data_IF_104815213620
#
_entry.id   IF_104815213620
#
_cell.length_a   1.000
_cell.length_b   1.000
_cell.length_c   1.000
_cell.angle_alpha   90.00
_cell.angle_beta   90.00
_cell.angle_gamma   90.00
#
_symmetry.space_group_name_H-M   'P 1'
#
loop_
_entity.id
_entity.type
_entity.pdbx_description
1 polymer ?
#
# COMPACT_ATOMS: atom_id res chain seq x y z
N UNK A 1 -17.71 -14.75 -3.59
CA UNK A 1 -16.96 -15.63 -2.62
C UNK A 1 -16.04 -16.05 -3.33
N UNK A 2 -14.86 -16.26 -3.34
CA UNK A 2 -14.32 -17.22 -3.66
C UNK A 2 -13.78 -18.18 -2.72
N UNK A 3 -14.43 -18.95 -2.86
CA UNK A 3 -13.97 -20.36 -1.53
C UNK A 3 -13.17 -21.03 -2.15
N UNK A 4 -12.28 -20.71 -1.53
CA UNK A 4 -11.34 -21.88 -1.99
C UNK A 4 -11.56 -23.31 -1.47
N UNK A 5 -12.41 -24.03 -1.88
CA UNK A 5 -12.34 -25.25 -1.68
C UNK A 5 -10.96 -25.94 -1.67
N UNK A 6 -10.36 -26.65 -0.44
CA UNK A 6 -9.59 -27.45 0.20
C UNK A 6 -8.40 -26.68 0.38
N UNK A 7 -8.15 -25.24 0.50
CA UNK A 7 -6.83 -24.74 1.10
C UNK A 7 -6.71 -24.32 2.80
N UNK A 8 -8.09 -24.87 3.67
CA UNK A 8 -8.05 -24.19 5.06
C UNK A 8 -8.39 -23.02 4.69
N UNK A 9 -8.75 -22.71 6.37
CA UNK A 9 -9.13 -21.43 6.96
C UNK A 9 -8.36 -20.11 6.83
N UNK A 10 -8.52 -19.03 6.58
CA UNK A 10 -7.81 -18.04 6.34
C UNK A 10 -6.81 -17.69 7.08
N UNK A 11 -7.12 -18.10 8.36
CA UNK A 11 -6.05 -17.64 9.35
C UNK A 11 -4.54 -18.66 9.13
N UNK A 12 -4.91 -19.86 8.40
CA UNK A 12 -4.15 -20.89 8.47
C UNK A 12 -3.35 -20.68 7.41
N UNK A 13 -3.52 -20.47 6.38
CA UNK A 13 -2.98 -19.36 5.00
C UNK A 13 -1.31 -18.36 5.60
N UNK A 14 -2.40 -17.40 6.34
CA UNK A 14 -1.53 -16.68 6.87
C UNK A 14 -0.50 -16.71 7.46
N UNK A 15 -0.91 -17.88 8.77
CA UNK A 15 0.21 -18.24 9.38
C UNK A 15 1.48 -18.45 8.83
N UNK A 16 1.27 -19.50 7.30
CA UNK A 16 2.22 -20.01 6.89
C UNK A 16 2.63 -19.18 6.46
N UNK A 17 1.95 -17.99 5.58
CA UNK A 17 2.98 -17.45 5.00
C UNK A 17 3.78 -16.22 5.62
N UNK A 18 3.32 -16.15 7.14
CA UNK A 18 3.95 -15.65 8.24
C UNK A 18 5.42 -16.52 8.11
N UNK A 19 5.11 -17.27 8.17
CA UNK A 19 6.03 -18.81 8.83
C UNK A 19 7.27 -18.91 7.62
N UNK A 20 6.99 -18.56 6.26
CA UNK A 20 7.73 -18.79 5.02
C UNK A 20 7.59 -17.65 4.18
N UNK A 21 8.69 -17.11 4.32
CA UNK A 21 8.80 -15.54 3.04
C UNK A 21 9.76 -15.78 1.93
N UNK A 22 9.30 -15.92 0.78
CA UNK A 22 10.63 -15.81 0.06
C UNK A 22 11.84 -14.69 -0.38
N UNK A 23 11.68 -13.17 0.55
CA UNK A 23 12.60 -12.45 0.38
C UNK A 23 13.17 -12.56 2.23
N UNK A 24 12.28 -12.62 3.39
CA UNK A 24 13.03 -12.63 4.46
C UNK A 24 12.93 -14.00 4.94
N UNK A 25 12.83 -14.69 4.18
CA UNK A 25 13.46 -15.91 4.55
C UNK A 25 12.13 -16.56 6.07
N UNK A 26 12.64 -18.03 6.65
CA UNK A 26 11.99 -18.12 7.71
C UNK A 26 11.91 -17.68 8.57
N UNK A 27 10.41 -17.40 9.40
CA UNK A 27 10.25 -16.34 10.52
C UNK A 27 11.14 -16.80 11.60
N UNK A 28 11.81 -16.52 12.80
CA UNK A 28 13.01 -17.21 13.32
C UNK A 28 11.86 -17.13 14.42
N UNK A 29 10.78 -17.23 15.14
CA UNK A 29 9.64 -17.48 16.01
C UNK A 29 8.88 -18.43 16.13
N UNK A 30 8.21 -18.54 16.75
CA UNK A 30 7.15 -19.97 16.92
C UNK A 30 6.15 -19.43 16.18
N UNK A 31 5.23 -19.81 15.68
CA UNK A 31 3.96 -19.52 14.50
C UNK A 31 3.20 -20.63 14.32
N UNK A 32 1.99 -20.53 15.20
CA UNK A 32 1.01 -21.40 15.43
C UNK A 32 -0.48 -21.16 14.97
N UNK A 33 -1.45 -21.79 15.14
CA UNK A 33 -2.74 -21.23 15.06
C UNK A 33 -3.60 -22.11 16.25
N UNK A 34 -4.82 -21.43 16.43
CA UNK A 34 -5.53 -21.87 17.61
C UNK A 34 -7.15 -20.95 16.96
N UNK A 35 -7.97 -22.18 17.04
CA UNK A 35 -9.31 -22.13 16.56
C UNK A 35 -9.19 -20.66 14.84
N UNK A 36 -10.02 -19.59 15.23
CA UNK A 36 -9.45 -17.92 14.01
C UNK A 36 -8.25 -17.28 14.63
N UNK A 37 -7.45 -17.74 15.70
CA UNK A 37 -6.44 -16.68 16.05
C UNK A 37 -4.89 -17.65 15.29
N UNK A 38 -3.69 -16.29 15.31
CA UNK A 38 -2.50 -16.89 15.02
C UNK A 38 -1.68 -16.65 16.12
N UNK A 39 -0.93 -17.47 16.58
CA UNK A 39 -0.35 -17.11 17.39
C UNK A 39 0.79 -17.26 17.35
N UNK A 40 1.93 -16.18 17.91
CA UNK A 40 3.72 -15.55 16.94
C UNK A 40 3.28 -15.52 18.77
N UNK A 41 5.02 -16.43 18.54
CA UNK A 41 5.78 -16.23 20.23
C UNK A 41 4.87 -16.48 21.54
N UNK A 42 3.61 -17.25 20.98
CA UNK A 42 2.54 -17.54 21.96
C UNK A 42 1.49 -16.05 22.57
N UNK A 43 1.59 -14.88 21.57
CA UNK A 43 0.60 -13.60 21.33
C UNK A 43 -0.02 -14.26 20.51
N UNK A 44 -1.61 -13.92 21.16
CA UNK A 44 -2.73 -13.98 19.92
C UNK A 44 -2.92 -12.86 19.36
N UNK A 45 -2.67 -13.22 17.67
CA UNK A 45 -3.88 -12.30 16.66
C UNK A 45 -5.11 -13.08 16.26
N UNK A 46 -6.10 -12.26 16.62
CA UNK A 46 -7.69 -12.58 16.35
C UNK A 46 -7.51 -12.20 14.67
N UNK A 47 -8.33 -13.12 13.55
CA UNK A 47 -8.44 -12.96 12.72
C UNK A 47 -9.61 -12.88 11.77
N UNK A 48 -10.39 -12.14 11.26
CA UNK A 48 -11.49 -12.05 10.98
C UNK A 48 -11.40 -11.85 9.64
N UNK A 49 -12.66 -12.57 9.04
CA UNK A 49 -13.33 -12.04 7.78
C UNK A 49 -14.16 -11.70 7.54
N UNK A 50 -14.37 -10.46 7.52
CA UNK A 50 -15.40 -9.02 7.27
C UNK A 50 -15.48 -8.53 6.19
N UNK A 51 -15.86 -8.68 5.16
CA UNK A 51 -15.95 -7.71 4.12
C UNK A 51 -15.97 -6.26 4.01
N UNK A 52 -17.17 -6.04 5.05
CA UNK A 52 -17.79 -4.72 5.14
C UNK A 52 -16.87 -4.31 6.42
N UNK A 53 -15.94 -2.69 5.73
CA UNK A 53 -15.06 -2.43 7.14
C UNK A 53 -15.90 -2.07 8.58
N UNK A 54 -17.07 -1.49 8.22
CA UNK A 54 -18.33 -1.01 9.35
C UNK A 54 -18.57 -2.42 10.22
N UNK A 55 -18.24 -3.48 9.88
CA UNK A 55 -18.70 -4.41 10.80
C UNK A 55 -17.52 -5.12 11.23
N UNK A 56 -16.60 -4.44 11.35
CA UNK A 56 -15.06 -5.51 11.85
C UNK A 56 -15.17 -5.07 13.13
N UNK A 57 -16.02 -3.95 13.78
CA UNK A 57 -16.23 -3.88 15.24
C UNK A 57 -14.60 -3.24 16.19
N UNK A 58 -13.70 -2.78 15.56
CA UNK A 58 -12.70 -2.21 15.67
C UNK A 58 -12.37 -1.27 17.37
N UNK A 59 -13.91 -0.88 17.13
CA UNK A 59 -14.22 -0.39 18.97
C UNK A 59 -14.23 -1.34 19.38
N UNK A 60 -14.54 -2.12 19.77
CA UNK A 60 -15.28 -3.06 20.36
C UNK A 60 -13.78 -4.02 20.86
N UNK A 61 -12.99 -4.54 20.11
CA UNK A 61 -11.77 -4.87 20.00
C UNK A 61 -10.21 -3.84 20.50
N UNK A 62 -10.62 -2.92 20.94
CA UNK A 62 -9.92 -1.68 21.26
C UNK A 62 -9.14 -1.43 20.23
N UNK A 63 -8.99 -1.39 18.93
CA UNK A 63 -8.55 -0.87 17.92
C UNK A 63 -8.08 0.53 17.90
N UNK A 64 -6.78 1.05 17.97
CA UNK A 64 -6.85 2.46 17.57
C UNK A 64 -6.57 2.60 16.64
N UNK A 65 -5.65 2.06 15.55
CA UNK A 65 -4.80 2.50 14.33
C UNK A 65 -5.27 1.22 13.43
N UNK A 66 -5.70 1.46 12.19
CA UNK A 66 -6.03 0.48 11.41
C UNK A 66 -4.80 0.73 9.91
N UNK A 67 -4.74 -0.51 9.65
CA UNK A 67 -4.08 -0.59 8.16
C UNK A 67 -4.58 -0.65 7.18
N UNK A 68 -5.17 -0.01 6.25
CA UNK A 68 -6.15 -0.42 5.01
C UNK A 68 -4.81 -0.95 3.60
N UNK A 69 -4.70 -1.86 3.64
CA UNK A 69 -3.65 -2.70 2.85
C UNK A 69 -4.19 -3.63 1.80
N UNK A 70 -6.10 -3.33 1.49
CA UNK A 70 -6.69 -4.16 0.77
C UNK A 70 -6.77 -3.54 -0.86
N UNK A 71 -5.95 -2.32 -0.66
CA UNK A 71 -6.33 -1.52 -2.18
C UNK A 71 -7.72 -1.37 -2.59
N UNK A 72 -8.72 -1.85 -1.69
CA UNK A 72 -10.15 -1.23 -2.36
C UNK A 72 -10.44 -0.05 -1.76
N UNK A 73 -10.78 0.40 -0.32
CA UNK A 73 -10.94 1.56 0.13
C UNK A 73 -9.85 2.31 0.28
N UNK A 74 -9.54 3.20 -1.30
CA UNK A 74 -8.49 4.45 -1.25
C UNK A 74 -9.24 5.95 -1.22
N UNK A 75 -10.36 5.57 -1.14
CA UNK A 75 -10.87 7.37 -1.48
C UNK A 75 -11.58 7.50 0.04
N UNK A 76 -11.91 8.74 0.68
CA UNK A 76 -12.38 8.91 2.29
C UNK A 76 -13.40 8.15 2.46
N UNK A 77 -14.37 8.39 1.79
CA UNK A 77 -15.68 7.74 1.73
C UNK A 77 -15.25 6.74 2.71
N UNK A 78 -14.98 5.64 1.51
CA UNK A 78 -14.28 4.38 1.70
C UNK A 78 -13.72 4.03 3.46
N UNK A 79 -12.80 4.28 3.05
CA UNK A 79 -11.53 4.08 4.61
C UNK A 79 -12.20 5.02 5.68
N UNK A 80 -13.18 5.86 5.85
CA UNK A 80 -13.63 6.03 6.68
C UNK A 80 -15.09 5.20 7.27
N UNK A 81 -15.27 4.48 7.01
CA UNK A 81 -15.90 2.89 6.95
C UNK A 81 -15.40 2.37 8.25
N UNK A 82 -13.93 2.42 8.33
CA UNK A 82 -12.93 2.04 9.14
C UNK A 82 -13.33 2.78 10.88
N UNK A 83 -13.47 4.11 10.70
CA UNK A 83 -13.32 4.71 11.65
C UNK A 83 -15.00 4.76 12.07
N UNK A 84 -15.94 4.41 11.27
CA UNK A 84 -17.50 4.24 11.51
C UNK A 84 -17.44 3.23 12.58
N UNK A 85 -16.76 1.79 12.24
CA UNK A 85 -16.25 0.52 13.37
C UNK A 85 -15.53 0.88 14.47
N UNK A 86 -15.51 2.33 14.57
CA UNK A 86 -14.78 2.44 15.87
C UNK A 86 -12.58 2.33 15.98
N UNK A 87 -12.62 2.61 14.87
CA UNK A 87 -11.30 2.99 14.77
C UNK A 87 -11.20 4.26 15.36
N UNK A 88 -9.70 4.60 15.55
CA UNK A 88 -9.64 6.29 15.56
C UNK A 88 -8.72 6.95 14.72
N UNK A 89 -7.63 6.02 13.62
CA UNK A 89 -7.44 6.24 12.79
C UNK A 89 -6.98 5.33 11.76
N UNK A 90 -6.61 5.65 10.57
CA UNK A 90 -6.65 4.76 9.43
C UNK A 90 -5.63 5.11 8.20
N UNK A 91 -4.59 4.26 8.04
CA UNK A 91 -3.51 4.66 7.07
C UNK A 91 -3.75 3.13 5.88
N UNK A 92 -3.78 4.24 4.66
CA UNK A 92 -4.19 3.21 3.46
C UNK A 92 -2.67 3.16 2.84
N UNK A 93 -2.34 1.99 2.80
CA UNK A 93 -0.74 1.59 2.37
C UNK A 93 -0.74 1.77 0.72
N UNK A 94 -1.75 2.65 0.11
CA UNK A 94 -1.51 2.99 -1.41
C UNK A 94 -1.57 4.38 -1.56
N UNK A 95 -1.91 4.63 -2.71
CA UNK A 95 -2.12 6.43 -2.98
C UNK A 95 -3.70 6.63 -2.57
N UNK A 96 -4.06 7.42 -2.35
CA UNK A 96 -5.06 7.93 -1.95
C UNK A 96 -5.67 8.45 -3.44
N UNK A 97 -7.03 7.85 -3.57
CA UNK A 97 -7.67 8.95 -4.65
C UNK A 97 -8.63 10.30 -4.21
N UNK A 98 -8.58 10.33 -2.71
CA UNK A 98 -9.27 11.65 -2.56
C UNK A 98 -7.93 12.26 -2.61
N UNK A 99 -8.34 13.82 -2.55
CA UNK A 99 -7.96 14.56 -2.81
C UNK A 99 -7.31 15.42 -1.10
N UNK A 100 -8.43 14.86 -0.30
CA UNK A 100 -8.54 15.29 0.83
C UNK A 100 -7.71 14.64 1.69
N UNK A 101 -7.01 13.28 1.58
CA UNK A 101 -6.51 12.40 2.27
C UNK A 101 -5.05 13.04 2.10
N UNK A 102 -4.51 13.59 3.37
CA UNK A 102 -3.11 13.33 3.27
C UNK A 102 -2.04 12.61 3.17
N UNK A 103 -1.38 12.93 2.53
CA UNK A 103 -0.36 11.60 1.69
C UNK A 103 1.35 11.89 2.02
N UNK A 104 1.98 11.34 3.19
CA UNK A 104 2.87 11.50 3.70
C UNK A 104 4.34 10.47 3.37
N UNK A 105 5.32 10.59 3.28
CA UNK A 105 6.79 9.97 2.94
C UNK A 105 7.71 10.22 4.35
N UNK A 106 7.59 9.32 4.88
CA UNK A 106 8.90 9.44 6.24
C UNK A 106 10.44 10.17 5.37
N UNK A 107 10.48 11.24 6.33
CA UNK A 107 11.57 12.21 6.11
C UNK A 107 11.97 12.50 5.02
N UNK A 108 10.22 13.11 4.50
CA UNK A 108 9.94 14.14 3.56
C UNK A 108 9.28 15.12 4.10
N UNK A 109 7.80 14.62 4.47
CA UNK A 109 6.85 15.56 4.75
C UNK A 109 6.36 15.55 6.15
N UNK A 110 6.24 13.88 6.66
CA UNK A 110 5.67 13.61 8.19
C UNK A 110 5.77 14.58 8.99
N UNK A 111 6.75 14.93 9.16
CA UNK A 111 6.67 16.52 10.08
C UNK A 111 5.50 17.34 10.17
N UNK A 112 5.03 17.38 8.49
CA UNK A 112 3.12 18.02 8.74
C UNK A 112 2.66 17.20 9.41
N UNK A 113 2.61 16.16 9.61
CA UNK A 113 0.91 15.28 10.47
C UNK A 113 0.81 15.90 11.06
N UNK A 114 -0.88 16.34 11.38
CA UNK A 114 -1.59 17.09 12.47
C UNK A 114 -2.73 15.57 13.12
N UNK A 115 -2.40 15.54 14.30
CA UNK A 115 -2.92 14.54 15.11
C UNK A 115 -4.34 14.45 15.15
N UNK A 116 -5.30 16.07 15.00
CA UNK A 116 -5.94 16.45 15.41
C UNK A 116 -7.17 16.47 14.18
N UNK A 117 -6.69 16.67 12.62
CA UNK A 117 -7.63 16.71 11.66
C UNK A 117 -6.87 15.44 10.41
N UNK A 118 -5.93 14.79 10.78
CA UNK A 118 -5.03 13.56 9.89
C UNK A 118 -5.90 12.22 10.44
N UNK A 119 -7.30 11.87 10.46
CA UNK A 119 -7.28 10.58 10.94
C UNK A 119 -7.68 9.70 9.89
N UNK A 120 -7.71 9.95 7.88
CA UNK A 120 -7.08 9.00 7.33
C UNK A 120 -6.26 9.93 6.68
N UNK A 121 -5.17 8.81 6.78
CA UNK A 121 -4.01 9.23 5.65
C UNK A 121 -3.18 8.04 4.69
N UNK A 122 -2.65 8.38 3.96
CA UNK A 122 -1.75 7.87 2.83
C UNK A 122 -0.40 7.71 2.95
N UNK A 123 0.45 6.24 3.00
CA UNK A 123 1.60 6.35 3.00
C UNK A 123 1.99 6.13 1.31
N UNK A 124 1.49 7.28 0.39
CA UNK A 124 1.40 6.73 -1.14
C UNK A 124 1.68 5.92 -1.84
N UNK A 125 2.83 5.43 -2.50
CA UNK A 125 3.04 4.47 -3.40
C UNK A 125 4.86 3.97 -3.16
N UNK A 126 5.20 2.93 -3.45
CA UNK A 126 6.14 2.19 -3.47
C UNK A 126 6.86 3.34 -4.28
N UNK A 127 6.80 3.77 -5.64
CA UNK A 127 7.41 4.59 -6.05
C UNK A 127 7.66 5.33 -5.74
N UNK A 128 6.56 6.13 -5.57
CA UNK A 128 6.72 7.87 -4.29
C UNK A 128 7.30 7.69 -3.19
N UNK A 129 7.81 6.32 -2.31
CA UNK A 129 8.32 6.45 -1.15
C UNK A 129 9.86 6.21 -1.73
N UNK A 130 10.43 5.71 -2.46
CA UNK A 130 11.64 5.73 -3.46
C UNK A 130 11.82 7.22 -4.15
N UNK A 131 11.47 7.85 -4.86
CA UNK A 131 11.47 9.23 -5.19
C UNK A 131 11.76 10.39 -4.59
N UNK A 132 10.61 9.95 -3.75
CA UNK A 132 10.44 11.32 -2.74
C UNK A 132 11.49 11.71 -1.93
N UNK A 133 12.38 10.90 -1.19
CA UNK A 133 13.36 11.33 -0.39
C UNK A 133 14.54 11.66 -1.29
N UNK A 134 14.87 10.77 -2.67
CA UNK A 134 15.57 11.84 -3.69
C UNK A 134 15.83 13.00 -4.24
N UNK A 135 14.30 12.73 -4.20
CA UNK A 135 13.97 14.59 -5.04
C UNK A 135 14.29 15.30 -3.95
N UNK A 136 13.73 15.31 -2.57
CA UNK A 136 14.18 16.25 -1.20
C UNK A 136 15.54 16.75 -1.58
N UNK A 137 16.66 15.63 -1.30
CA UNK A 137 17.58 15.45 -1.32
C UNK A 137 18.29 16.60 -2.42
N UNK A 138 17.97 16.27 -3.65
CA UNK A 138 18.57 17.50 -4.47
C UNK A 138 17.64 18.49 -4.53
N UNK A 139 16.40 19.00 -4.28
CA UNK A 139 15.69 20.74 -3.75
C UNK A 139 16.38 21.20 -3.43
N UNK A 140 17.13 20.11 -1.78
CA UNK A 140 17.00 21.16 -0.25
C UNK A 140 18.72 21.41 -1.39
N UNK A 141 19.55 21.17 -2.04
CA UNK A 141 20.79 21.31 -1.95
C UNK A 141 21.52 22.11 -3.26
N UNK A 142 20.59 21.32 -4.36
CA UNK A 142 20.54 22.28 -5.75
C UNK A 142 19.55 22.74 -6.63
N UNK A 143 18.34 22.46 -6.03
CA UNK A 143 17.43 22.81 -6.85
C UNK A 143 16.75 22.28 -7.55
N UNK A 144 15.82 21.96 -8.22
CA UNK A 144 15.29 21.42 -9.57
C UNK A 144 14.57 22.29 -10.45
N UNK A 145 14.72 22.98 -11.91
CA UNK A 145 14.22 23.51 -12.20
C UNK A 145 13.18 22.60 -13.56
N UNK A 146 13.41 21.15 -14.07
CA UNK A 146 12.32 20.08 -14.03
C UNK A 146 13.02 19.11 -14.22
N UNK A 147 12.20 18.11 -14.21
CA UNK A 147 12.64 16.31 -14.20
C UNK A 147 11.96 15.19 -15.25
N UNK A 148 12.27 14.40 -15.19
CA UNK A 148 11.61 13.19 -16.06
C UNK A 148 11.84 12.15 -15.34
N UNK A 149 11.00 11.46 -14.69
CA UNK A 149 11.34 10.29 -13.86
C UNK A 149 11.05 8.46 -14.77
N UNK A 150 12.27 8.01 -14.71
CA UNK A 150 11.87 6.76 -15.05
C UNK A 150 12.34 5.63 -14.00
N UNK A 151 11.01 4.85 -13.96
CA UNK A 151 11.34 3.80 -12.86
C UNK A 151 11.54 2.22 -13.39
N UNK A 152 12.82 1.52 -13.14
CA UNK A 152 12.49 0.07 -13.34
C UNK A 152 12.13 -0.43 -12.22
N UNK A 153 11.32 -1.32 -12.49
CA UNK A 153 10.46 -1.64 -10.80
C UNK A 153 10.26 -3.27 -10.88
N UNK A 154 10.69 -3.73 -9.93
CA UNK A 154 10.54 -5.22 -9.49
C UNK A 154 8.91 -5.38 -9.79
N UNK A 155 9.08 -7.11 -10.25
CA UNK A 155 7.43 -7.92 -10.55
C UNK A 155 6.66 -7.07 -9.15
N UNK A 156 5.61 -7.36 -9.58
CA UNK A 156 4.78 -7.03 -8.51
C UNK A 156 3.36 -8.81 -8.62
N UNK A 157 2.56 -8.78 -7.36
CA UNK A 157 1.25 -9.57 -7.63
C UNK A 157 0.60 -9.36 -8.62
N UNK A 158 0.43 -8.18 -9.32
CA UNK A 158 -0.60 -7.86 -9.97
C UNK A 158 0.19 -8.19 -11.79
N UNK A 159 1.15 -8.51 -11.72
CA UNK A 159 1.79 -8.95 -13.22
C UNK A 159 1.40 -10.57 -13.06
N UNK A 160 1.24 -11.46 -14.39
CA UNK A 160 1.10 -12.54 -14.15
C UNK A 160 2.00 -12.88 -14.31
N UNK A 161 2.59 -15.02 -14.06
CA UNK A 161 3.49 -15.32 -14.01
C UNK A 161 3.71 -16.04 -15.50
N UNK A 162 2.89 -16.26 -16.41
CA UNK A 162 2.83 -16.69 -17.60
C UNK A 162 1.91 -15.84 -18.45
N UNK A 163 1.83 -15.73 -19.57
CA UNK A 163 1.08 -15.04 -20.56
C UNK A 163 -0.26 -15.18 -19.85
N UNK A 164 -1.08 -14.03 -20.43
CA UNK A 164 -2.85 -14.01 -19.57
C UNK A 164 -3.08 -13.06 -20.38
N UNK A 165 -4.50 -12.93 -20.40
CA UNK A 165 -5.37 -11.89 -20.97
C UNK A 165 -5.13 -11.10 -20.15
N UNK A 166 -4.93 -9.49 -20.52
CA UNK A 166 -4.84 -8.20 -19.30
C UNK A 166 -6.40 -7.24 -19.71
N UNK A 167 -6.88 -6.79 -18.45
CA UNK A 167 -8.04 -5.90 -18.79
C UNK A 167 -7.78 -4.51 -19.15
N UNK A 168 -6.05 -4.15 -19.06
CA UNK A 168 -6.14 -2.56 -19.13
C UNK A 168 -5.15 -2.60 -20.56
N UNK A 169 -4.36 -3.38 -20.84
CA UNK A 169 -3.31 -3.29 -22.21
C UNK A 169 -2.95 -4.70 -22.14
N UNK A 170 -2.31 -4.93 -23.72
CA UNK A 170 -2.23 -6.31 -24.03
C UNK A 170 -0.65 -6.86 -23.44
N UNK A 171 0.13 -5.75 -23.46
CA UNK A 171 1.35 -5.86 -23.41
C UNK A 171 1.64 -6.10 -21.24
N UNK A 172 0.26 -5.58 -20.31
CA UNK A 172 0.30 -6.30 -19.17
C UNK A 172 -0.15 -7.37 -18.79
N UNK A 173 -0.56 -8.06 -19.91
CA UNK A 173 -1.06 -9.55 -19.88
C UNK A 173 0.37 -10.36 -20.24
N UNK A 174 1.36 -9.73 -20.60
CA UNK A 174 2.97 -10.63 -20.45
C UNK A 174 3.21 -11.28 -19.23
N UNK A 175 3.90 -11.97 -19.10
CA UNK A 175 4.80 -12.72 -17.63
C UNK A 175 6.23 -11.98 -17.18
N UNK A 176 5.58 -11.10 -16.35
CA UNK A 176 6.36 -10.52 -15.74
C UNK A 176 8.19 -10.90 -15.62
N UNK A 177 8.33 -12.35 -15.59
CA UNK A 177 9.51 -12.41 -15.20
C UNK A 177 10.52 -12.87 -16.45
N UNK A 178 9.98 -13.02 -17.19
CA UNK A 178 10.30 -13.05 -19.05
C UNK A 178 10.51 -11.68 -19.37
N UNK A 179 9.61 -10.57 -19.40
CA UNK A 179 9.63 -9.57 -20.09
C UNK A 179 9.53 -8.52 -18.96
N UNK A 180 10.23 -7.12 -19.84
CA UNK A 180 10.23 -5.94 -19.22
C UNK A 180 8.95 -4.78 -19.65
N UNK A 181 8.05 -5.08 -19.02
CA UNK A 181 6.66 -4.69 -19.34
C UNK A 181 6.20 -3.01 -19.11
N UNK A 182 6.26 -2.19 -20.39
CA UNK A 182 6.21 -0.62 -20.28
C UNK A 182 4.57 -0.72 -19.14
N UNK A 183 5.05 0.23 -18.11
CA UNK A 183 3.22 0.83 -17.69
C UNK A 183 3.29 2.36 -16.72
N UNK A 184 2.26 2.84 -16.83
CA UNK A 184 2.25 4.07 -16.48
C UNK A 184 2.14 4.34 -14.76
N UNK A 185 2.74 5.03 -14.14
CA UNK A 185 2.56 5.63 -13.02
C UNK A 185 2.24 6.83 -12.75
N UNK A 186 1.42 7.16 -11.60
CA UNK A 186 1.43 8.52 -10.93
C UNK A 186 2.28 8.57 -10.20
N UNK A 187 3.35 8.25 -9.82
CA UNK A 187 4.34 8.57 -8.76
C UNK A 187 5.19 9.89 -8.85
N UNK A 188 5.19 10.68 -10.21
CA UNK A 188 5.72 11.71 -10.42
C UNK A 188 4.37 12.41 -9.85
N UNK A 189 3.50 12.96 -10.62
CA UNK A 189 2.78 14.17 -9.81
C UNK A 189 2.19 13.63 -8.09
N UNK A 190 2.58 12.23 -7.70
CA UNK A 190 2.63 12.18 -5.93
C UNK A 190 3.66 12.81 -5.71
N UNK A 191 4.86 13.12 -6.10
CA UNK A 191 6.18 13.48 -5.02
C UNK A 191 5.89 14.91 -5.09
N UNK A 192 5.33 15.93 -6.06
CA UNK A 192 4.62 17.03 -6.06
C UNK A 192 3.84 17.14 -4.50
N UNK A 193 2.86 16.33 -4.76
CA UNK A 193 2.08 16.41 -2.99
C UNK A 193 2.63 16.45 -1.73
N UNK A 194 4.20 15.67 -1.72
CA UNK A 194 4.64 15.24 -0.95
C UNK A 194 6.05 16.47 -0.23
N UNK A 195 5.93 17.66 -1.70
CA UNK A 195 7.05 18.40 -1.64
C UNK A 195 6.71 19.64 -1.50
N UNK A 196 5.27 19.83 -0.80
CA UNK A 196 4.65 20.99 -0.86
C UNK A 196 4.96 22.44 -0.93
N UNK A 197 6.78 22.47 -1.19
CA UNK A 197 6.99 23.95 -1.36
C UNK A 197 7.42 24.31 -2.65
N UNK A 198 6.98 23.51 -3.48
CA UNK A 198 7.64 23.56 -4.81
C UNK A 198 6.08 23.22 -5.89
N UNK A 199 5.72 24.64 -6.39
CA UNK A 199 4.63 24.20 -7.10
C UNK A 199 4.94 24.41 -8.64
N UNK A 200 5.93 24.53 -9.15
CA UNK A 200 6.60 24.56 -10.14
C UNK A 200 7.06 22.79 -10.96
N UNK A 201 7.19 21.88 -9.83
CA UNK A 201 7.98 20.32 -10.51
C UNK A 201 6.74 20.05 -11.74
N UNK A 202 6.58 20.25 -12.38
CA UNK A 202 5.36 19.22 -13.89
C UNK A 202 6.04 18.09 -13.88
N UNK A 203 5.02 16.79 -13.98
CA UNK A 203 5.26 15.85 -13.96
C UNK A 203 4.78 15.52 -15.68
N UNK A 204 6.16 15.70 -16.25
CA UNK A 204 6.17 14.96 -17.65
C UNK A 204 5.69 13.51 -17.88
N UNK A 205 4.66 12.78 -17.99
CA UNK A 205 4.26 11.49 -18.39
C UNK A 205 4.66 11.68 -19.82
N UNK A 206 5.40 11.37 -20.40
CA UNK A 206 5.58 10.68 -21.57
C UNK A 206 6.19 9.55 -21.68
N UNK A 207 5.09 8.57 -21.75
CA UNK A 207 5.35 7.01 -22.65
C UNK A 207 5.32 7.93 -24.12
N UNK A 208 6.68 7.50 -24.75
CA UNK A 208 6.61 7.45 -25.66
C UNK A 208 6.29 6.17 -26.39
N UNK A 209 6.26 5.85 -27.36
CA UNK A 209 5.69 4.48 -28.26
C UNK A 209 6.76 3.43 -29.02
#
# INVERSE_FOLDING_TARGET
>A
AVRSRGLGDVYKRQAYLMKYDSTHGRFPGNVETDRNNILIDGKSIECVSERDPEQLGWGDKGVDYVIESTGLFTTLEKAELHLKAGAKKVVISAPAKSKEISTFVMGVNHETYQPSSDQVVSNASCTTNCLAPVVKVLLDNFGIEEGLMTTIHAVTATQPTVDGPSKKDFRGGRGGFQNIIPASTGAAKAVGLCTVSYTHLRAHETLQH
#
